data_IF_225189811555
#
_entry.id   IF_225189811555
#
_cell.length_a   1.000
_cell.length_b   1.000
_cell.length_c   1.000
_cell.angle_alpha   90.00
_cell.angle_beta   90.00
_cell.angle_gamma   90.00
#
_symmetry.space_group_name_H-M   'P 1'
#
loop_
_entity.id
_entity.type
_entity.pdbx_description
1 polymer ?
#
# COMPACT_ATOMS: atom_id res chain seq x y z
N UNK A 1 -6.40 -43.06 -46.92
CA UNK A 1 -5.84 -42.48 -45.85
C UNK A 1 -5.37 -41.13 -46.40
N UNK A 2 -5.97 -40.62 -45.56
CA UNK A 2 -5.91 -38.99 -45.65
C UNK A 2 -5.44 -37.97 -44.12
N UNK A 3 -4.53 -37.68 -43.77
CA UNK A 3 -3.97 -37.07 -42.34
C UNK A 3 -4.10 -35.30 -42.57
N UNK A 4 -5.34 -34.84 -42.18
CA UNK A 4 -5.64 -33.75 -41.97
C UNK A 4 -4.58 -33.20 -41.05
N UNK A 5 -2.98 -32.45 -40.86
CA UNK A 5 -2.44 -31.51 -39.86
C UNK A 5 -3.31 -30.60 -39.77
N UNK A 6 -4.59 -30.38 -38.76
CA UNK A 6 -4.63 -28.74 -38.70
C UNK A 6 -3.23 -28.28 -37.84
N UNK A 7 -2.54 -27.20 -38.24
CA UNK A 7 -1.63 -27.33 -37.28
C UNK A 7 -2.68 -25.67 -36.55
N UNK A 8 -3.07 -25.80 -35.28
CA UNK A 8 -3.70 -25.03 -34.44
C UNK A 8 -2.39 -23.92 -33.81
N UNK A 9 -2.65 -22.35 -34.33
CA UNK A 9 -1.67 -21.66 -34.54
C UNK A 9 -1.59 -20.89 -33.02
N UNK A 10 -1.29 -20.91 -31.58
CA UNK A 10 -1.53 -20.17 -30.49
C UNK A 10 -0.94 -18.73 -30.82
N UNK A 11 -1.51 -18.08 -31.05
CA UNK A 11 -0.78 -16.41 -31.06
C UNK A 11 -1.38 -16.01 -29.82
N UNK A 12 0.06 -16.61 -28.81
CA UNK A 12 -0.15 -15.91 -26.91
C UNK A 12 -0.01 -13.95 -27.36
N UNK A 13 -0.85 -13.71 -27.34
CA UNK A 13 -1.28 -12.00 -27.37
C UNK A 13 -0.55 -11.75 -25.91
N UNK A 14 0.93 -11.89 -25.65
CA UNK A 14 1.15 -11.63 -23.88
C UNK A 14 0.92 -9.56 -23.74
N UNK A 15 -0.13 -9.44 -23.04
CA UNK A 15 -0.25 -7.91 -22.29
C UNK A 15 1.07 -8.10 -21.66
N UNK A 16 1.89 -7.11 -21.90
CA UNK A 16 2.77 -6.86 -20.74
C UNK A 16 1.98 -5.64 -20.09
N UNK A 17 1.54 -5.56 -18.80
CA UNK A 17 1.00 -4.25 -18.14
C UNK A 17 2.46 -3.52 -17.62
N UNK A 18 2.51 -2.33 -18.28
CA UNK A 18 3.44 -1.00 -18.08
C UNK A 18 2.98 -0.62 -16.33
N UNK A 19 3.71 -1.25 -15.37
CA UNK A 19 2.99 -0.79 -14.06
C UNK A 19 3.68 0.50 -14.02
N UNK A 20 3.37 2.02 -13.71
CA UNK A 20 3.82 3.00 -13.17
C UNK A 20 3.97 3.13 -11.92
N UNK A 21 5.24 3.14 -11.29
CA UNK A 21 5.28 3.42 -10.08
C UNK A 21 6.02 4.99 -9.56
N UNK A 22 4.80 5.72 -9.14
CA UNK A 22 5.36 6.92 -8.72
C UNK A 22 6.14 6.99 -7.73
N UNK A 23 6.56 7.22 -7.20
CA UNK A 23 7.59 7.51 -6.28
C UNK A 23 7.01 8.29 -5.24
N UNK A 24 6.16 8.05 -3.97
CA UNK A 24 5.64 8.67 -2.97
C UNK A 24 6.66 9.28 -1.96
N UNK A 25 6.87 10.79 -1.80
CA UNK A 25 7.63 11.26 -0.66
C UNK A 25 7.00 11.75 0.73
N UNK A 26 8.01 11.83 1.28
CA UNK A 26 7.24 12.34 2.43
C UNK A 26 7.86 13.87 2.47
N UNK A 27 7.01 15.00 2.76
CA UNK A 27 6.96 16.12 2.46
C UNK A 27 7.60 17.10 4.13
N UNK A 28 6.97 16.43 5.36
CA UNK A 28 7.27 16.62 6.39
C UNK A 28 8.18 15.98 7.36
N UNK A 29 9.43 15.25 6.70
CA UNK A 29 10.39 14.31 7.17
C UNK A 29 10.83 15.14 8.65
N UNK A 30 11.41 16.27 8.45
CA UNK A 30 12.32 16.92 9.10
C UNK A 30 11.09 17.16 10.47
N UNK A 31 10.31 18.39 10.46
CA UNK A 31 9.28 17.76 11.37
C UNK A 31 8.98 16.53 12.38
N UNK A 32 8.77 15.37 11.52
CA UNK A 32 8.64 13.86 11.78
C UNK A 32 10.22 13.37 12.59
N UNK A 33 10.79 13.56 12.56
CA UNK A 33 12.01 13.31 13.29
C UNK A 33 12.16 13.90 14.70
N UNK A 34 12.22 15.27 14.46
CA UNK A 34 11.97 16.37 15.58
C UNK A 34 10.17 15.77 16.60
N UNK A 35 9.59 15.63 16.00
CA UNK A 35 8.67 14.83 16.98
C UNK A 35 8.90 13.38 17.23
N UNK A 36 9.56 12.53 16.43
CA UNK A 36 10.07 11.45 17.12
C UNK A 36 11.27 11.36 18.06
N UNK A 37 12.36 12.23 18.13
CA UNK A 37 13.09 12.70 18.81
C UNK A 37 12.78 13.49 20.54
N UNK A 38 11.27 13.54 20.36
CA UNK A 38 10.37 14.26 21.38
C UNK A 38 9.77 12.76 22.25
N UNK A 39 10.08 11.94 21.78
CA UNK A 39 9.35 10.61 22.75
C UNK A 39 9.95 10.15 23.49
N UNK A 40 9.83 9.26 24.44
CA UNK A 40 9.63 8.88 25.83
C UNK A 40 10.51 7.24 25.43
N UNK A 41 11.58 7.39 26.19
CA UNK A 41 12.58 5.46 26.00
C UNK A 41 11.60 4.84 25.75
N UNK A 42 10.34 4.53 26.17
CA UNK A 42 9.67 3.40 26.61
C UNK A 42 8.55 3.72 25.55
N UNK A 43 8.39 4.40 24.45
CA UNK A 43 7.57 4.40 23.50
C UNK A 43 7.51 4.24 21.92
N UNK A 44 6.67 3.48 21.00
CA UNK A 44 6.71 2.84 19.87
C UNK A 44 5.75 3.34 19.26
N UNK A 45 6.11 3.65 18.02
CA UNK A 45 5.16 3.79 16.94
C UNK A 45 4.68 3.05 16.14
N UNK A 46 3.43 3.25 16.14
CA UNK A 46 2.44 2.76 14.99
C UNK A 46 1.92 3.48 13.50
N UNK A 47 2.34 2.83 12.62
CA UNK A 47 1.66 4.06 11.41
C UNK A 47 0.41 3.24 11.03
N UNK A 48 -0.30 4.15 11.27
CA UNK A 48 -2.11 3.47 11.32
C UNK A 48 -2.11 3.53 9.62
N UNK A 49 -2.83 2.29 9.06
CA UNK A 49 -3.68 2.48 8.11
C UNK A 49 -4.63 3.47 7.44
N UNK A 50 -4.37 4.61 6.54
CA UNK A 50 -4.83 5.38 5.73
C UNK A 50 -6.18 5.21 4.69
N UNK A 51 -7.21 6.04 4.82
CA UNK A 51 -7.87 5.31 4.22
C UNK A 51 -7.35 5.79 2.46
N UNK A 52 -8.36 5.12 1.57
CA UNK A 52 -7.99 5.34 -0.30
C UNK A 52 -7.94 6.98 -0.63
N UNK A 53 -6.81 7.38 -1.12
CA UNK A 53 -7.04 8.96 -1.52
C UNK A 53 -6.48 9.67 -0.87
N UNK A 54 -6.35 9.52 0.72
CA UNK A 54 -5.44 10.37 1.43
C UNK A 54 -4.41 10.17 0.96
N UNK A 55 -3.46 11.85 1.60
CA UNK A 55 -2.10 12.43 1.29
C UNK A 55 -1.46 13.00 2.91
N UNK A 56 -1.96 12.08 3.79
CA UNK A 56 -1.98 11.84 5.18
C UNK A 56 -1.86 11.02 5.89
N UNK A 57 -0.83 10.10 6.69
CA UNK A 57 -0.42 9.04 7.19
C UNK A 57 -0.67 9.47 8.92
N UNK A 58 -1.39 8.60 9.72
CA UNK A 58 -1.44 9.19 11.18
C UNK A 58 -0.12 8.18 12.09
N UNK A 59 0.56 8.31 12.25
CA UNK A 59 1.34 8.01 13.26
C UNK A 59 1.04 8.19 14.97
N UNK A 60 0.88 6.84 15.37
CA UNK A 60 0.18 7.04 17.08
C UNK A 60 1.66 5.76 18.18
N UNK A 61 1.92 7.04 18.78
CA UNK A 61 3.57 6.62 19.52
C UNK A 61 2.75 6.17 21.16
N UNK A 62 2.95 5.02 21.45
CA UNK A 62 2.32 4.17 22.35
C UNK A 62 3.64 4.32 23.40
N UNK A 63 2.94 4.18 24.84
CA UNK A 63 3.95 3.64 25.39
C UNK A 63 3.96 2.10 25.97
N UNK A 64 4.29 1.32 26.80
CA UNK A 64 4.69 0.15 27.34
C UNK A 64 3.78 -0.33 27.52
N UNK A 65 2.73 0.57 28.07
CA UNK A 65 1.13 0.19 28.66
C UNK A 65 -0.20 0.31 27.79
N UNK A 66 0.54 0.45 26.37
CA UNK A 66 -0.30 0.61 25.03
C UNK A 66 -1.02 1.79 24.99
N UNK A 67 -1.15 2.88 25.95
CA UNK A 67 -1.52 4.17 26.02
C UNK A 67 -0.99 4.98 25.26
N UNK A 68 -1.92 5.44 24.51
CA UNK A 68 -1.45 6.39 23.82
C UNK A 68 -1.28 7.80 24.28
N UNK A 69 0.52 8.21 23.94
CA UNK A 69 1.20 9.09 24.40
C UNK A 69 0.97 10.43 23.42
N UNK A 70 0.76 10.22 22.42
CA UNK A 70 1.24 11.28 21.06
C UNK A 70 0.78 11.11 19.72
N UNK A 71 0.83 11.46 18.73
CA UNK A 71 -0.05 11.88 17.37
C UNK A 71 0.95 12.37 16.54
N UNK A 72 0.97 12.04 15.39
CA UNK A 72 1.89 12.94 14.14
C UNK A 72 1.28 12.65 12.92
N UNK A 73 0.80 13.83 12.20
CA UNK A 73 0.35 13.22 10.89
C UNK A 73 1.53 14.05 9.76
N UNK A 74 1.79 12.60 9.06
CA UNK A 74 2.52 12.37 8.08
C UNK A 74 2.27 12.78 6.84
N UNK A 75 3.23 14.03 6.33
CA UNK A 75 2.29 14.45 5.27
C UNK A 75 2.95 13.88 3.42
N UNK A 76 1.95 13.41 2.76
CA UNK A 76 2.34 13.09 1.47
C UNK A 76 2.33 13.48 0.24
N UNK A 77 3.48 13.48 -0.74
CA UNK A 77 3.27 13.91 -1.92
C UNK A 77 3.04 12.19 -2.56
N UNK A 78 1.86 11.91 -2.45
CA UNK A 78 0.98 10.73 -3.13
C UNK A 78 0.41 9.92 -2.37
N UNK A 79 0.11 9.13 -2.74
CA UNK A 79 -1.54 8.52 -2.00
C UNK A 79 -0.88 7.91 -0.88
N UNK A 80 -1.11 7.85 0.12
CA UNK A 80 -1.00 7.75 1.29
C UNK A 80 -0.69 6.11 1.59
N UNK A 81 -1.82 5.52 1.05
CA UNK A 81 -2.31 3.67 1.30
C UNK A 81 -1.70 3.72 0.60
N UNK A 82 -1.05 3.51 -0.64
CA UNK A 82 -0.17 2.86 -1.32
C UNK A 82 1.56 3.27 -0.63
N UNK A 83 1.78 4.42 0.47
CA UNK A 83 3.18 4.28 0.60
C UNK A 83 2.81 3.80 1.99
N UNK A 84 2.40 3.36 2.83
CA UNK A 84 1.84 2.58 3.76
C UNK A 84 2.08 1.21 3.64
N UNK A 85 1.20 0.76 2.89
CA UNK A 85 1.30 0.05 1.72
C UNK A 85 2.91 -0.45 1.66
N UNK A 86 3.42 0.23 1.01
CA UNK A 86 4.79 -0.27 0.82
C UNK A 86 6.17 0.01 2.64
N UNK A 87 5.45 0.19 2.89
CA UNK A 87 5.88 0.11 4.19
C UNK A 87 5.65 -1.01 5.55
N UNK A 88 4.60 -1.88 5.11
CA UNK A 88 4.06 -2.89 5.31
C UNK A 88 4.85 -4.21 4.97
N UNK A 89 4.87 -3.51 3.70
CA UNK A 89 5.62 -4.70 2.73
C UNK A 89 7.10 -4.94 3.43
N UNK A 90 8.01 -3.87 3.55
CA UNK A 90 9.24 -3.93 3.73
C UNK A 90 9.30 -4.69 5.13
N UNK A 91 8.56 -4.65 6.35
CA UNK A 91 8.29 -5.30 7.20
C UNK A 91 7.85 -6.56 7.19
N UNK A 92 7.10 -7.25 6.49
CA UNK A 92 7.03 -8.77 5.96
C UNK A 92 7.49 -8.78 5.11
N UNK A 93 8.25 -10.07 5.06
CA UNK A 93 9.87 -10.30 3.59
C UNK A 93 9.18 -11.01 2.55
N UNK A 94 7.78 -10.82 2.25
CA UNK A 94 7.06 -11.31 0.91
C UNK A 94 6.39 -9.75 0.89
N UNK A 95 7.16 -9.20 0.43
CA UNK A 95 6.77 -7.92 -0.66
C UNK A 95 5.89 -8.35 -1.83
N UNK A 96 6.42 -9.08 -2.42
CA UNK A 96 5.66 -9.35 -3.76
C UNK A 96 4.26 -9.41 -3.78
N UNK A 97 3.69 -10.47 -3.03
CA UNK A 97 2.39 -10.85 -3.36
C UNK A 97 1.27 -9.83 -2.07
N UNK A 98 1.91 -8.92 -1.34
CA UNK A 98 1.17 -7.76 -1.03
C UNK A 98 1.31 -6.72 -1.77
N UNK A 99 2.15 -6.62 -2.79
CA UNK A 99 2.23 -5.19 -3.25
C UNK A 99 1.21 -5.48 -4.95
N UNK A 100 1.60 -6.83 -4.73
CA UNK A 100 0.56 -7.66 -6.47
C UNK A 100 -1.01 -7.48 -6.04
N UNK A 101 -1.40 -7.35 -4.69
CA UNK A 101 -2.57 -7.62 -4.31
C UNK A 101 -3.05 -5.93 -4.47
N UNK A 102 -2.51 -5.41 -3.55
CA UNK A 102 -2.69 -3.53 -3.28
C UNK A 102 -2.19 -3.18 -4.73
N UNK A 103 -2.44 -3.40 -5.44
CA UNK A 103 -1.74 -2.73 -7.21
C UNK A 103 -2.97 -3.70 -7.94
N UNK A 104 -3.45 -5.10 -7.11
CA UNK A 104 -5.16 -4.97 -8.03
C UNK A 104 -6.46 -4.26 -7.62
N UNK A 105 -6.04 -4.19 -6.41
CA UNK A 105 -6.92 -2.87 -5.72
C UNK A 105 -7.37 -1.85 -6.63
N UNK A 106 -5.99 -1.52 -5.76
CA UNK A 106 -6.24 0.17 -6.48
C UNK A 106 -6.38 0.47 -8.42
N UNK A 107 -5.68 -1.25 -9.35
CA UNK A 107 -6.17 -0.73 -10.23
C UNK A 107 -7.70 -0.98 -10.69
N UNK A 108 -8.66 -1.74 -10.19
CA UNK A 108 -9.71 -2.14 -10.09
C UNK A 108 -10.66 -0.60 -9.81
N UNK A 109 -9.78 0.34 -8.86
CA UNK A 109 -10.95 1.33 -8.49
C UNK A 109 -10.61 2.66 -9.30
N UNK A 110 -9.62 2.44 -10.41
CA UNK A 110 -9.20 3.18 -11.50
C UNK A 110 -10.29 3.10 -12.60
N UNK A 111 -10.64 1.71 -12.69
CA UNK A 111 -11.37 1.34 -13.85
C UNK A 111 -12.18 0.54 -13.31
N UNK A 112 -13.35 1.04 -12.98
CA UNK A 112 -14.68 0.87 -12.20
C UNK A 112 -15.07 -0.25 -12.59
N UNK A 113 -15.04 -0.15 -10.89
CA UNK A 113 -16.16 -1.50 -10.05
C UNK A 113 -15.86 -1.75 -8.49
N UNK A 114 -16.81 -0.89 -8.36
CA UNK A 114 -17.16 -0.98 -6.75
C UNK A 114 -17.82 -2.52 -6.43
N UNK A 115 -16.57 -2.90 -5.65
CA UNK A 115 -16.73 -4.15 -4.86
C UNK A 115 -17.49 -4.04 -4.00
N UNK A 116 -18.97 -4.62 -4.50
CA UNK A 116 -20.35 -4.85 -3.18
C UNK A 116 -20.02 -5.78 -2.55
N UNK A 117 -19.25 -5.14 -1.29
CA UNK A 117 -19.15 -6.57 -0.02
C UNK A 117 -20.77 -6.86 0.16
N UNK A 118 -21.16 -8.15 -0.12
CA UNK A 118 -22.39 -8.90 0.16
C UNK A 118 -21.91 -9.02 1.92
N UNK A 119 -23.11 -8.48 2.53
CA UNK A 119 -22.73 -8.57 4.06
C UNK A 119 -23.48 -10.42 3.89
N UNK A 120 -22.85 -11.71 4.67
CA UNK A 120 -23.25 -12.63 4.68
C UNK A 120 -23.93 -11.99 5.81
N UNK A 121 -25.50 -12.43 6.00
CA UNK A 121 -26.62 -12.51 7.48
C UNK A 121 -26.04 -13.96 7.29
#
# INVERSE_FOLDING_TARGET
MKFHHTLFWFILLTFNQLTFSRAVSVLNNEEYEVWSSCLGNETYEIVNQPNEGNTTVLITALNSEDTVVDEFSLKLDGDALVWWANQVAIMYDNSDELLQNLTTILTQTEFGARPEYSTLA
#
